data_IF_169299255909
#
_entry.id   IF_169299255909
#
_cell.length_a   1.000
_cell.length_b   1.000
_cell.length_c   1.000
_cell.angle_alpha   90.00
_cell.angle_beta   90.00
_cell.angle_gamma   90.00
#
_symmetry.space_group_name_H-M   'P 1'
#
loop_
_entity.id
_entity.type
_entity.pdbx_description
1 polymer ?
#
# COMPACT_ATOMS: atom_id res chain seq x y z
N UNK A 1 -99.50 24.19 -2.84
CA UNK A 1 -98.44 23.14 -3.98
C UNK A 1 -97.03 23.72 -3.56
N UNK A 2 -96.27 23.33 -2.94
CA UNK A 2 -95.52 21.91 -3.94
C UNK A 2 -94.46 22.63 -4.31
N UNK A 3 -93.22 22.67 -4.87
CA UNK A 3 -92.65 21.72 -4.02
C UNK A 3 -91.04 22.26 -3.64
N UNK A 4 -90.73 21.59 -2.23
CA UNK A 4 -89.56 21.05 -1.87
C UNK A 4 -88.21 20.39 -3.09
N UNK A 5 -87.38 21.35 -3.26
CA UNK A 5 -86.26 21.31 -3.82
C UNK A 5 -85.24 21.42 -3.56
N UNK A 6 -85.03 20.99 -1.91
CA UNK A 6 -83.68 20.85 -1.41
C UNK A 6 -82.51 20.04 -2.07
N UNK A 7 -81.74 20.52 -3.37
CA UNK A 7 -80.53 19.59 -3.89
C UNK A 7 -80.10 19.85 -2.55
N UNK A 8 -79.42 18.14 -2.11
CA UNK A 8 -79.16 17.80 -1.02
C UNK A 8 -77.21 17.42 -1.76
N UNK A 9 -76.51 18.61 -1.39
CA UNK A 9 -75.27 18.31 -1.82
C UNK A 9 -74.30 17.37 -1.22
N UNK A 10 -74.41 16.75 -2.21
CA UNK A 10 -73.38 16.30 -2.21
C UNK A 10 -72.24 16.15 -1.78
N UNK A 11 -72.22 16.02 -0.10
CA UNK A 11 -70.31 16.61 0.86
C UNK A 11 -69.73 15.31 0.69
N UNK A 12 -68.89 15.32 -0.21
CA UNK A 12 -67.46 14.84 -0.74
C UNK A 12 -66.55 14.51 0.62
N UNK A 13 -66.70 14.05 1.79
CA UNK A 13 -66.01 14.20 2.53
C UNK A 13 -65.14 13.02 2.48
N UNK A 14 -63.56 13.12 2.16
CA UNK A 14 -62.85 11.73 2.73
C UNK A 14 -63.09 11.19 3.70
N UNK A 15 -63.38 9.74 3.33
CA UNK A 15 -63.97 9.14 4.68
C UNK A 15 -62.25 9.12 5.53
N UNK A 16 -62.42 9.66 6.58
CA UNK A 16 -61.53 10.12 7.55
C UNK A 16 -61.04 8.18 8.16
N UNK A 17 -61.62 7.27 8.23
CA UNK A 17 -61.65 5.89 8.26
C UNK A 17 -60.87 5.26 6.90
N UNK A 18 -61.29 5.38 6.32
CA UNK A 18 -60.64 5.00 4.96
C UNK A 18 -59.16 5.45 4.64
N UNK A 19 -59.26 6.64 5.01
CA UNK A 19 -57.70 7.52 4.96
C UNK A 19 -56.73 6.93 5.53
N UNK A 20 -57.14 6.86 7.17
CA UNK A 20 -56.30 5.98 8.04
C UNK A 20 -55.83 5.01 7.75
N UNK A 21 -56.54 3.99 7.22
CA UNK A 21 -56.30 2.92 7.19
C UNK A 21 -55.83 2.79 5.99
N UNK A 22 -55.63 3.58 4.89
CA UNK A 22 -54.80 3.65 3.72
C UNK A 22 -53.10 4.31 3.89
N UNK A 23 -53.17 4.83 4.89
CA UNK A 23 -51.54 5.54 5.91
C UNK A 23 -51.12 4.49 6.26
N UNK A 24 -52.31 3.67 7.40
CA UNK A 24 -51.39 2.76 8.04
C UNK A 24 -50.41 1.16 6.92
N UNK A 25 -51.55 1.47 5.94
CA UNK A 25 -51.09 0.35 5.12
C UNK A 25 -49.68 0.41 4.66
N UNK A 26 -49.54 2.07 4.05
CA UNK A 26 -48.47 2.88 3.48
C UNK A 26 -46.87 2.66 4.74
N UNK A 27 -47.32 2.49 5.62
CA UNK A 27 -46.87 2.78 6.51
C UNK A 27 -46.15 1.47 6.88
N UNK A 28 -47.16 0.46 7.11
CA UNK A 28 -46.35 -0.90 7.08
C UNK A 28 -45.87 -1.74 5.60
N UNK A 29 -46.10 -1.07 4.43
CA UNK A 29 -45.58 -1.36 3.38
C UNK A 29 -44.21 -0.95 3.53
N UNK A 30 -43.76 -0.03 3.65
CA UNK A 30 -42.83 0.81 4.18
C UNK A 30 -41.51 0.16 5.41
N UNK A 31 -42.22 -0.41 6.36
CA UNK A 31 -41.34 -0.71 7.23
C UNK A 31 -40.88 -2.22 6.95
N UNK A 32 -41.53 -3.30 5.64
CA UNK A 32 -41.61 -4.23 5.92
C UNK A 32 -40.65 -4.03 4.49
N UNK A 33 -40.31 -3.05 3.63
CA UNK A 33 -39.74 -2.61 3.03
C UNK A 33 -37.91 -2.56 3.44
N UNK A 34 -38.13 -1.43 4.65
CA UNK A 34 -36.91 -1.31 5.44
C UNK A 34 -36.29 -2.42 6.56
N UNK A 35 -37.09 -3.05 6.51
CA UNK A 35 -36.95 -4.61 7.51
C UNK A 35 -35.81 -5.39 6.35
N UNK A 36 -36.35 -5.89 4.97
CA UNK A 36 -35.84 -5.99 4.04
C UNK A 36 -34.76 -5.85 3.67
N UNK A 37 -34.45 -4.36 3.33
CA UNK A 37 -33.53 -3.95 3.06
C UNK A 37 -32.01 -4.23 4.51
N UNK A 38 -32.42 -3.98 5.65
CA UNK A 38 -31.45 -4.62 6.39
C UNK A 38 -31.37 -5.84 6.80
N UNK A 39 -32.23 -7.07 6.85
CA UNK A 39 -32.37 -7.99 6.47
C UNK A 39 -30.81 -8.46 5.37
N UNK A 40 -30.98 -7.86 4.01
CA UNK A 40 -29.97 -8.33 2.81
C UNK A 40 -28.66 -7.62 3.57
N UNK A 41 -28.48 -6.43 4.08
CA UNK A 41 -27.42 -6.04 4.32
C UNK A 41 -26.79 -6.80 5.41
N UNK A 42 -27.51 -7.64 6.56
CA UNK A 42 -27.09 -8.60 7.43
C UNK A 42 -26.71 -9.87 6.74
N UNK A 43 -26.88 -10.55 5.98
CA UNK A 43 -26.78 -11.33 4.66
C UNK A 43 -25.11 -11.08 4.24
N UNK A 44 -25.17 -9.49 3.54
CA UNK A 44 -24.10 -9.47 3.45
C UNK A 44 -22.90 -9.07 4.41
N UNK A 45 -22.85 -9.08 5.24
CA UNK A 45 -21.86 -8.86 6.48
C UNK A 45 -21.64 -10.22 7.07
N UNK A 46 -22.72 -10.79 6.57
CA UNK A 46 -22.30 -12.36 7.54
C UNK A 46 -21.95 -13.33 6.19
N UNK A 47 -22.23 -12.82 4.66
CA UNK A 47 -21.00 -13.52 3.90
C UNK A 47 -19.67 -12.78 3.64
N UNK A 48 -19.14 -11.96 4.24
CA UNK A 48 -17.81 -10.95 4.36
C UNK A 48 -17.27 -11.69 5.21
N UNK A 49 -17.67 -11.82 6.51
CA UNK A 49 -17.42 -12.64 7.52
C UNK A 49 -16.86 -14.14 7.43
N UNK A 50 -17.50 -15.19 6.63
CA UNK A 50 -17.10 -16.28 6.42
C UNK A 50 -16.62 -16.82 4.98
N UNK A 51 -16.09 -15.37 4.18
CA UNK A 51 -15.73 -15.37 2.79
C UNK A 51 -13.60 -15.89 2.98
N UNK A 52 -13.51 -16.59 1.82
CA UNK A 52 -12.19 -16.66 1.70
C UNK A 52 -11.56 -15.41 1.04
N UNK A 53 -10.41 -15.41 0.57
CA UNK A 53 -9.53 -14.55 -0.06
C UNK A 53 -10.70 -14.32 -1.66
N UNK A 54 -10.56 -15.60 -2.29
CA UNK A 54 -11.47 -15.32 -3.37
C UNK A 54 -13.05 -14.30 -3.96
N UNK A 55 -13.42 -15.02 -2.23
CA UNK A 55 -14.94 -14.73 -2.69
C UNK A 55 -14.89 -13.28 -1.95
N UNK A 56 -14.00 -12.56 -0.95
CA UNK A 56 -13.81 -11.22 -0.79
C UNK A 56 -13.13 -10.59 -1.86
N UNK A 57 -12.75 -10.80 -2.68
CA UNK A 57 -12.09 -10.38 -4.13
C UNK A 57 -13.05 -10.13 -4.88
N UNK A 58 -13.46 -11.23 -5.22
CA UNK A 58 -14.90 -11.17 -6.42
C UNK A 58 -16.30 -9.81 -5.20
N UNK A 59 -16.63 -9.87 -3.96
CA UNK A 59 -17.37 -9.01 -3.54
C UNK A 59 -16.72 -7.92 -3.82
N UNK A 60 -15.07 -7.54 -3.51
CA UNK A 60 -14.69 -6.32 -3.77
C UNK A 60 -15.29 -5.40 -5.19
N UNK A 61 -14.43 -6.12 -6.26
CA UNK A 61 -15.10 -5.79 -7.85
C UNK A 61 -16.21 -5.54 -7.77
N UNK A 62 -17.20 -6.53 -7.48
CA UNK A 62 -18.85 -6.24 -7.81
C UNK A 62 -19.34 -4.92 -6.80
N UNK A 63 -18.86 -4.71 -5.49
CA UNK A 63 -19.22 -3.71 -5.14
C UNK A 63 -18.57 -2.46 -4.80
N UNK A 64 -17.17 -2.55 -4.46
CA UNK A 64 -16.46 -1.34 -4.25
C UNK A 64 -16.07 -0.37 -5.87
N UNK A 65 -15.96 -1.69 -6.68
CA UNK A 65 -15.39 -0.89 -8.79
C UNK A 65 -16.80 -0.38 -8.72
N UNK A 66 -18.02 -1.18 -8.68
CA UNK A 66 -18.90 -1.05 -9.59
C UNK A 66 -20.36 0.36 -8.77
N UNK A 67 -19.43 0.92 -7.80
CA UNK A 67 -20.04 1.63 -7.12
C UNK A 67 -21.41 1.70 -7.16
N UNK A 68 -21.30 0.12 -6.03
CA UNK A 68 -22.32 -0.26 -5.73
C UNK A 68 -23.23 0.17 -4.32
N UNK A 69 -24.25 0.64 -3.86
CA UNK A 69 -24.85 0.87 -3.12
C UNK A 69 -25.01 0.22 -2.05
N UNK A 70 -24.53 -0.03 -0.51
CA UNK A 70 -24.09 -0.85 0.49
C UNK A 70 -24.10 0.13 1.08
N UNK A 71 -24.42 -0.74 2.77
CA UNK A 71 -24.16 -0.19 4.13
C UNK A 71 -22.75 0.40 4.55
N UNK A 72 -22.34 1.54 5.09
CA UNK A 72 -20.62 1.80 5.18
C UNK A 72 -20.46 0.99 6.30
N UNK A 73 -20.98 0.21 6.97
CA UNK A 73 -20.81 -1.12 8.19
C UNK A 73 -20.44 -2.23 7.04
N UNK A 74 -20.95 -2.82 5.95
CA UNK A 74 -20.34 -3.84 5.21
C UNK A 74 -19.42 -3.48 4.30
N UNK A 75 -19.24 -1.99 3.70
CA UNK A 75 -17.90 -1.58 2.97
C UNK A 75 -16.78 -1.69 4.07
N UNK A 76 -17.09 -0.90 5.32
CA UNK A 76 -16.00 -1.06 6.22
C UNK A 76 -15.39 -2.54 6.94
N UNK A 77 -16.43 -3.43 6.67
CA UNK A 77 -15.76 -4.87 6.49
C UNK A 77 -15.73 -5.36 5.72
N UNK A 78 -15.66 -5.36 4.38
CA UNK A 78 -15.57 -5.90 3.46
C UNK A 78 -13.67 -5.66 3.13
N UNK A 79 -13.52 -4.10 3.53
CA UNK A 79 -12.07 -3.47 3.15
C UNK A 79 -11.13 -4.18 4.21
N UNK A 80 -11.50 -4.12 5.32
CA UNK A 80 -11.13 -4.73 6.49
C UNK A 80 -10.72 -6.45 6.41
N UNK A 81 -11.97 -7.19 6.22
CA UNK A 81 -11.54 -8.31 5.73
C UNK A 81 -10.16 -8.56 4.87
N UNK A 82 -10.81 -7.99 3.50
CA UNK A 82 -9.91 -8.07 2.27
C UNK A 82 -8.28 -7.77 2.67
N UNK A 83 -8.29 -6.36 3.48
CA UNK A 83 -6.35 -6.13 3.76
C UNK A 83 -5.77 -7.18 4.76
N UNK A 84 -6.95 -7.50 5.65
CA UNK A 84 -5.94 -8.24 6.73
C UNK A 84 -5.77 -9.68 5.58
N UNK A 85 -6.29 -10.59 4.83
CA UNK A 85 -6.25 -11.44 4.47
C UNK A 85 -4.94 -11.48 2.74
N UNK A 86 -4.88 -9.84 2.46
CA UNK A 86 -3.68 -9.23 2.22
C UNK A 86 -2.68 -9.30 2.76
N UNK A 87 -2.72 -9.28 4.03
CA UNK A 87 -1.45 -9.12 4.58
C UNK A 87 -0.88 -10.73 5.56
N UNK A 88 -1.98 -10.84 5.75
CA UNK A 88 -1.79 -12.81 6.13
C UNK A 88 -0.78 -13.23 6.51
N UNK A 89 0.15 -12.97 5.45
CA UNK A 89 2.05 -13.36 6.10
C UNK A 89 2.54 -12.80 7.06
N UNK A 90 2.07 -11.61 7.64
CA UNK A 90 2.42 -10.97 8.57
C UNK A 90 1.98 -11.76 10.22
N UNK A 91 1.28 -12.47 10.07
CA UNK A 91 0.78 -13.28 11.04
C UNK A 91 2.24 -13.96 11.75
N UNK A 92 3.21 -14.27 10.80
CA UNK A 92 3.96 -14.46 11.44
C UNK A 92 5.01 -13.80 12.43
N UNK A 93 5.06 -12.60 11.96
CA UNK A 93 5.37 -11.56 12.63
C UNK A 93 4.62 -11.07 13.69
N UNK A 94 3.62 -11.40 13.95
CA UNK A 94 2.43 -11.19 14.65
C UNK A 94 1.94 -9.76 14.51
N UNK A 95 1.79 -9.84 13.39
CA UNK A 95 0.10 -8.68 12.77
C UNK A 95 -1.49 -9.26 13.92
N UNK A 96 -1.22 -7.70 14.87
CA UNK A 96 -2.53 -7.39 15.39
C UNK A 96 -3.33 -6.22 15.00
N UNK A 97 -4.58 -6.55 15.20
CA UNK A 97 -5.70 -5.10 14.86
C UNK A 97 -4.83 -4.13 15.97
N UNK A 98 -4.39 -2.71 15.79
CA UNK A 98 -4.46 -1.68 16.72
C UNK A 98 -5.70 -1.47 17.66
N UNK A 99 -5.90 0.01 18.05
CA UNK A 99 -7.56 0.60 18.44
C UNK A 99 -7.96 1.34 17.18
N UNK A 100 -7.06 1.43 16.69
CA UNK A 100 -7.84 1.99 15.09
C UNK A 100 -8.11 0.88 14.03
N UNK A 101 -9.15 0.83 13.65
CA UNK A 101 -9.81 0.02 12.52
C UNK A 101 -9.06 -0.23 11.08
N UNK A 102 -8.31 0.60 10.88
CA UNK A 102 -7.66 0.58 9.12
C UNK A 102 -6.37 0.55 9.93
N UNK A 103 -5.62 -0.09 10.76
CA UNK A 103 -4.69 -0.07 11.32
C UNK A 103 -3.98 -1.23 12.28
N UNK A 104 -2.97 -2.07 11.26
CA UNK A 104 -2.28 -3.03 11.82
C UNK A 104 -1.21 -3.04 12.13
N UNK A 105 -0.87 -3.47 13.33
CA UNK A 105 0.95 -3.58 14.36
C UNK A 105 1.51 -5.03 13.83
N UNK A 106 2.74 -4.80 13.62
CA UNK A 106 3.86 -5.78 13.80
C UNK A 106 4.24 -6.07 14.63
N UNK A 107 5.27 -6.81 15.18
CA UNK A 107 6.72 -6.64 16.09
C UNK A 107 7.65 -5.79 15.34
N UNK A 108 7.64 -5.45 14.16
CA UNK A 108 8.49 -4.41 13.39
C UNK A 108 8.15 -3.50 12.70
N UNK A 109 7.14 -3.07 12.90
CA UNK A 109 6.23 -1.87 12.18
C UNK A 109 4.37 -1.92 12.55
N UNK A 110 4.41 -0.67 11.64
CA UNK A 110 2.37 -0.41 12.09
C UNK A 110 2.57 -0.09 10.36
N UNK A 111 1.02 -0.93 10.06
CA UNK A 111 0.63 -1.15 8.64
C UNK A 111 -0.83 -0.16 8.40
N UNK A 112 -0.86 0.80 8.09
CA UNK A 112 -2.11 1.57 7.80
C UNK A 112 -2.92 0.86 6.23
N UNK A 113 -4.06 1.11 5.77
CA UNK A 113 -4.55 1.24 4.55
C UNK A 113 -5.48 2.05 4.56
N UNK A 114 -5.78 2.53 3.10
CA UNK A 114 -6.91 3.21 2.43
C UNK A 114 -7.41 2.84 1.69
N UNK A 115 -8.70 3.11 0.84
CA UNK A 115 -8.61 3.28 -0.64
C UNK A 115 -8.34 4.96 -0.87
N UNK A 116 -7.52 4.69 -2.22
CA UNK A 116 -7.28 5.75 -3.28
C UNK A 116 -8.74 6.32 -4.07
N UNK A 117 -8.49 7.67 -4.55
CA UNK A 117 -9.75 7.83 -5.24
C UNK A 117 -10.25 6.85 -6.35
N UNK A 118 -8.89 6.27 -6.80
CA UNK A 118 -9.47 4.88 -8.18
C UNK A 118 -9.65 3.78 -7.30
N UNK A 119 -10.30 3.48 -5.71
CA UNK A 119 -10.91 2.57 -5.25
C UNK A 119 -9.15 1.43 -5.01
N UNK A 120 -8.54 1.73 -5.43
CA UNK A 120 -7.49 0.75 -5.30
C UNK A 120 -6.34 1.27 -3.73
N UNK A 121 -6.44 -0.34 -3.45
CA UNK A 121 -5.64 -0.29 -1.84
C UNK A 121 -4.44 0.11 -1.29
N UNK A 122 -4.30 1.30 -1.07
CA UNK A 122 -2.54 1.98 -0.37
C UNK A 122 -2.77 1.34 1.31
N UNK A 123 -0.96 0.84 1.06
CA UNK A 123 -0.65 0.17 2.45
C UNK A 123 0.20 1.52 2.69
N UNK A 124 0.12 1.38 3.97
CA UNK A 124 0.95 2.78 4.41
C UNK A 124 1.81 1.90 6.12
N UNK A 125 3.13 2.26 5.38
CA UNK A 125 4.09 1.69 6.58
C UNK A 125 4.55 2.86 6.99
N UNK A 126 5.04 2.81 8.60
CA UNK A 126 5.74 3.33 9.93
C UNK A 126 6.13 2.31 10.60
N UNK A 127 7.68 2.21 10.24
CA UNK A 127 9.07 1.26 11.41
C UNK A 127 8.54 2.06 12.37
N UNK A 128 8.93 1.12 13.74
CA UNK A 128 9.78 1.14 15.15
C UNK A 128 11.03 2.15 14.74
N UNK A 129 10.89 3.30 15.30
CA UNK A 129 12.22 3.73 15.15
C UNK A 129 13.01 3.09 16.79
N UNK A 130 14.68 3.42 16.79
CA UNK A 130 14.98 3.11 17.47
C UNK A 130 15.30 3.73 18.81
N UNK A 131 15.04 5.35 18.91
CA UNK A 131 14.58 6.30 19.81
C UNK A 131 13.47 6.90 20.01
N UNK A 132 12.26 6.50 20.89
CA UNK A 132 11.00 7.18 20.95
C UNK A 132 10.89 8.41 21.11
N UNK A 133 11.95 9.13 21.25
CA UNK A 133 12.04 11.14 20.74
C UNK A 133 12.15 10.95 19.52
N UNK A 134 11.88 10.10 18.54
CA UNK A 134 11.74 10.70 16.95
C UNK A 134 10.50 9.87 16.62
N UNK A 135 9.52 10.89 15.77
CA UNK A 135 8.76 10.02 15.11
C UNK A 135 8.47 10.24 14.02
N UNK A 136 8.38 8.56 12.99
CA UNK A 136 8.08 8.96 11.56
C UNK A 136 6.95 8.75 11.28
N UNK A 137 6.75 9.36 9.94
CA UNK A 137 5.32 9.72 9.38
C UNK A 137 5.41 7.84 9.19
N UNK A 138 3.72 7.67 8.44
CA UNK A 138 3.31 6.93 7.61
C UNK A 138 3.50 7.29 6.42
N UNK A 139 4.18 5.99 5.68
CA UNK A 139 4.62 5.84 4.10
C UNK A 139 4.14 5.04 3.13
N UNK A 140 2.79 6.27 1.91
CA UNK A 140 2.37 5.01 1.47
C UNK A 140 3.55 4.01 0.36
N UNK A 141 3.52 2.83 1.11
CA UNK A 141 4.42 2.09 0.17
C UNK A 141 4.17 1.60 -0.84
N UNK A 142 2.76 0.75 -0.91
CA UNK A 142 2.63 -0.76 -1.37
C UNK A 142 1.25 0.46 -2.19
N UNK A 143 0.84 -0.19 -3.38
CA UNK A 143 -0.49 0.00 -4.49
C UNK A 143 -1.07 -1.43 -4.46
N UNK A 144 -2.02 -2.11 -4.12
CA UNK A 144 -2.41 -2.71 -4.98
C UNK A 144 -4.27 -2.24 -5.58
N UNK A 145 -3.92 -2.87 -7.22
CA UNK A 145 -4.86 -2.60 -8.32
C UNK A 145 -5.03 -3.77 -8.01
N UNK A 146 -6.29 -4.08 -7.75
CA UNK A 146 -7.73 -4.85 -7.57
C UNK A 146 -8.15 -5.66 -9.12
N UNK A 147 -8.49 -4.39 -9.58
CA UNK A 147 -8.79 -4.66 -11.08
C UNK A 147 -8.16 -5.69 -12.37
N UNK A 148 -6.73 -4.80 -12.15
CA UNK A 148 -5.43 -4.97 -12.85
C UNK A 148 -5.02 -6.38 -12.33
N UNK A 149 -4.68 -6.87 -10.99
CA UNK A 149 -4.53 -7.65 -10.12
C UNK A 149 -3.21 -7.70 -10.22
N UNK A 150 -2.51 -6.28 -9.46
CA UNK A 150 -1.14 -5.47 -9.83
C UNK A 150 -0.72 -4.87 -8.97
N UNK A 151 0.38 -4.99 -8.57
CA UNK A 151 1.06 -4.39 -7.33
C UNK A 151 2.34 -3.68 -7.38
N UNK A 152 1.64 -1.84 -7.20
CA UNK A 152 2.69 -0.79 -7.27
C UNK A 152 3.52 -0.74 -6.07
N UNK A 153 5.02 -0.68 -6.32
CA UNK A 153 5.80 -0.06 -5.18
C UNK A 153 6.01 1.35 -5.21
N UNK A 154 5.82 2.43 -4.16
CA UNK A 154 6.31 3.80 -4.07
C UNK A 154 7.56 3.99 -4.05
N UNK A 155 8.59 4.14 -5.28
CA UNK A 155 10.02 3.79 -5.20
C UNK A 155 10.51 4.90 -4.23
N UNK A 156 9.69 6.41 -4.28
CA UNK A 156 10.29 7.45 -3.91
C UNK A 156 10.13 7.10 -2.24
N UNK A 157 9.07 6.47 -1.89
CA UNK A 157 9.04 5.91 -0.35
C UNK A 157 10.39 5.08 0.34
N UNK A 158 10.81 4.87 -0.79
CA UNK A 158 11.49 3.52 -0.88
C UNK A 158 13.07 4.08 -0.64
N UNK A 159 13.35 5.35 -1.19
CA UNK A 159 14.38 6.28 -0.75
C UNK A 159 14.03 6.93 0.18
N UNK A 160 13.13 7.15 0.92
CA UNK A 160 12.75 7.79 2.01
C UNK A 160 13.13 6.82 3.20
N UNK A 161 12.90 5.38 2.96
CA UNK A 161 13.34 4.51 4.06
C UNK A 161 14.83 4.57 4.27
N UNK A 162 15.61 4.68 3.07
CA UNK A 162 17.20 4.60 3.20
C UNK A 162 17.33 5.62 3.71
N UNK A 163 17.30 6.93 3.63
CA UNK A 163 17.44 8.48 4.13
C UNK A 163 16.60 7.92 5.83
N UNK A 164 15.83 7.69 6.42
CA UNK A 164 15.80 7.99 7.31
C UNK A 164 17.03 6.47 8.26
N UNK A 165 17.28 5.84 7.89
CA UNK A 165 18.53 4.72 8.17
C UNK A 165 19.99 5.49 7.85
N UNK A 166 20.15 6.21 6.79
CA UNK A 166 21.62 6.51 6.62
C UNK A 166 21.84 7.92 6.77
N UNK A 167 20.51 8.77 6.36
CA UNK A 167 21.40 10.54 6.99
C UNK A 167 20.30 10.42 8.20
N UNK A 168 19.43 10.30 8.63
CA UNK A 168 18.41 10.53 9.53
C UNK A 168 19.15 9.89 10.88
N UNK A 169 18.91 8.38 11.03
CA UNK A 169 19.80 7.12 11.71
C UNK A 169 18.59 7.13 12.66
N UNK A 170 17.52 7.23 12.37
CA UNK A 170 16.36 6.85 13.10
C UNK A 170 15.91 5.23 13.12
N UNK A 171 16.69 4.84 11.85
CA UNK A 171 16.41 3.71 11.49
C UNK A 171 17.02 2.50 11.91
N UNK A 172 17.58 1.31 12.47
CA UNK A 172 19.11 0.22 12.54
C UNK A 172 19.14 -0.41 11.11
N UNK A 173 20.23 -0.72 10.52
CA UNK A 173 20.56 -1.83 9.80
C UNK A 173 19.42 -3.20 9.80
N UNK A 174 19.35 -3.61 11.00
CA UNK A 174 18.79 -4.63 11.14
C UNK A 174 16.82 -4.77 11.19
N UNK A 175 16.52 -3.58 11.61
CA UNK A 175 15.18 -2.89 11.30
C UNK A 175 15.15 -3.12 10.60
N UNK A 176 15.50 -2.52 9.42
CA UNK A 176 15.58 -2.21 7.85
C UNK A 176 15.61 -3.90 6.79
N UNK A 177 16.54 -4.54 7.43
CA UNK A 177 16.64 -5.85 7.17
C UNK A 177 15.70 -6.84 7.16
N UNK A 178 14.90 -6.89 8.79
CA UNK A 178 13.28 -7.63 8.85
C UNK A 178 12.61 -6.85 8.35
N UNK A 179 12.20 -5.80 8.12
CA UNK A 179 11.54 -5.05 7.24
C UNK A 179 10.96 -5.69 5.90
N UNK A 180 12.59 -5.61 5.10
CA UNK A 180 12.91 -5.83 3.48
C UNK A 180 12.08 -7.83 3.69
N UNK A 181 12.43 -8.11 4.83
CA UNK A 181 12.34 -9.53 4.41
C UNK A 181 10.97 -10.09 4.59
N UNK A 182 10.38 -9.04 5.55
CA UNK A 182 8.66 -9.22 5.95
C UNK A 182 7.70 -8.96 4.23
N UNK A 183 8.24 -7.92 3.53
CA UNK A 183 8.11 -7.27 2.68
C UNK A 183 8.23 -7.75 1.61
N UNK A 184 9.24 -9.32 1.16
CA UNK A 184 9.17 -10.29 -0.02
C UNK A 184 8.68 -11.63 0.30
N UNK A 185 8.56 -11.73 1.94
CA UNK A 185 7.21 -12.84 2.15
C UNK A 185 5.79 -12.49 1.85
N UNK A 186 5.75 -10.99 1.86
CA UNK A 186 4.70 -10.63 1.53
C UNK A 186 4.15 -10.39 -0.33
N UNK A 187 5.15 -10.18 -0.80
CA UNK A 187 4.95 -9.76 -2.32
C UNK A 187 4.90 -11.46 -3.17
N UNK A 188 5.82 -12.85 -2.58
CA UNK A 188 5.94 -13.93 -2.55
C UNK A 188 4.25 -14.56 -2.55
N UNK A 189 3.71 -14.14 -1.23
CA UNK A 189 2.62 -14.44 -0.53
C UNK A 189 1.16 -14.03 -2.15
N UNK A 190 1.08 -12.64 -2.69
CA UNK A 190 0.68 -11.94 -3.44
C UNK A 190 1.22 -12.40 -5.09
N UNK A 191 2.32 -13.24 -5.44
CA UNK A 191 2.31 -14.00 -6.37
C UNK A 191 1.47 -15.23 -5.95
N UNK A 192 1.58 -15.85 -5.30
CA UNK A 192 0.43 -16.78 -4.86
C UNK A 192 -0.85 -16.88 -5.00
N UNK A 193 -0.97 -16.08 -4.74
CA UNK A 193 -3.11 -15.28 -4.67
C UNK A 193 -3.17 -15.04 -5.99
N UNK A 194 -1.99 -14.76 -7.42
CA UNK A 194 -2.20 -14.37 -8.83
C UNK A 194 -2.18 -12.89 -8.93
N UNK A 195 -1.42 -12.02 -8.05
CA UNK A 195 -0.65 -10.60 -8.67
C UNK A 195 0.06 -11.33 -8.99
N UNK A 196 0.09 -9.40 -10.06
CA UNK A 196 1.63 -9.45 -10.21
C UNK A 196 2.49 -8.22 -9.93
N UNK A 197 3.19 -8.63 -9.32
CA UNK A 197 3.88 -7.39 -8.45
C UNK A 197 4.88 -7.04 -9.82
N UNK A 198 4.56 -5.31 -9.94
CA UNK A 198 6.01 -4.71 -10.70
C UNK A 198 7.08 -4.66 -10.11
N UNK A 199 8.06 -4.80 -11.02
CA UNK A 199 9.73 -4.49 -10.96
C UNK A 199 9.81 -3.15 -9.86
N UNK A 200 9.96 -3.18 -8.92
CA UNK A 200 10.46 -2.34 -8.03
C UNK A 200 11.91 -2.49 -7.50
N UNK A 201 12.23 -1.08 -6.18
CA UNK A 201 13.29 -1.13 -5.53
C UNK A 201 13.19 -2.42 -4.91
N UNK A 202 11.71 -2.82 -3.79
CA UNK A 202 11.83 -3.40 -2.61
C UNK A 202 11.97 -5.35 -3.44
N UNK A 203 11.42 -5.75 -4.72
CA UNK A 203 11.33 -7.07 -4.89
C UNK A 203 12.57 -7.47 -5.33
N UNK A 204 13.14 -8.81 -3.90
CA UNK A 204 14.41 -9.24 -4.81
C UNK A 204 14.15 -10.55 -5.07
N UNK A 205 12.55 -11.16 -5.69
CA UNK A 205 12.14 -12.16 -6.07
C UNK A 205 12.98 -12.54 -7.66
N UNK A 206 13.39 -11.29 -8.16
CA UNK A 206 14.02 -11.06 -9.28
C UNK A 206 15.83 -11.15 -9.50
N UNK A 207 16.67 -11.02 -10.19
CA UNK A 207 17.88 -10.20 -10.12
C UNK A 207 17.78 -8.69 -10.58
N UNK A 208 18.46 -8.08 -9.23
CA UNK A 208 18.76 -6.72 -9.17
C UNK A 208 19.47 -6.36 -10.70
N UNK A 209 18.37 -6.04 -11.61
CA UNK A 209 19.72 -4.98 -12.67
C UNK A 209 18.18 -3.78 -13.05
N UNK A 210 18.84 -2.90 -12.64
CA UNK A 210 18.16 -1.57 -12.30
C UNK A 210 18.67 -0.50 -12.99
N UNK A 211 18.41 0.35 -13.67
CA UNK A 211 18.46 2.08 -13.90
C UNK A 211 18.06 3.14 -13.35
N UNK A 212 18.93 3.55 -12.33
CA UNK A 212 18.20 4.81 -11.51
C UNK A 212 18.57 5.68 -12.14
N UNK A 213 17.79 7.01 -11.61
CA UNK A 213 17.93 8.68 -12.24
C UNK A 213 17.67 8.98 -10.96
N UNK A 214 18.98 9.65 -10.23
CA UNK A 214 19.02 10.55 -9.13
C UNK A 214 18.68 12.12 -9.54
N UNK A 215 18.04 12.52 -8.55
CA UNK A 215 17.88 13.57 -9.36
C UNK A 215 18.67 15.03 -8.72
N UNK A 216 19.81 14.42 -8.24
CA UNK A 216 20.77 15.50 -8.17
C UNK A 216 22.04 14.84 -8.63
N UNK A 217 23.10 16.13 -9.02
CA UNK A 217 24.51 15.58 -9.44
C UNK A 217 25.42 14.72 -8.17
N UNK A 218 26.03 14.20 -8.77
CA UNK A 218 26.96 13.46 -7.45
C UNK A 218 28.40 14.58 -7.12
N UNK A 219 28.38 14.59 -6.17
CA UNK A 219 29.66 15.91 -5.82
C UNK A 219 30.92 15.01 -5.63
N UNK A 220 32.21 15.37 -6.26
CA UNK A 220 33.78 15.02 -6.45
C UNK A 220 34.02 14.37 -4.68
N UNK A 221 33.49 14.86 -3.53
CA UNK A 221 33.62 14.18 -2.09
C UNK A 221 32.99 13.04 -2.04
N UNK A 222 32.05 12.40 -2.64
CA UNK A 222 31.47 11.40 -2.74
C UNK A 222 31.93 10.44 -3.22
N UNK A 223 32.53 10.94 -4.54
CA UNK A 223 33.14 9.55 -5.67
C UNK A 223 34.53 9.66 -4.80
N UNK A 224 35.45 10.48 -4.29
CA UNK A 224 36.39 10.33 -3.95
C UNK A 224 36.70 9.57 -2.51
N UNK A 225 35.56 9.26 -1.86
CA UNK A 225 34.77 8.06 -0.56
C UNK A 225 34.73 6.91 -1.13
N UNK A 226 34.09 6.48 -2.04
CA UNK A 226 34.26 5.35 -3.07
C UNK A 226 35.11 4.89 -3.41
N UNK A 227 36.31 5.88 -4.53
CA UNK A 227 37.24 5.29 -4.58
C UNK A 227 38.31 4.96 -3.23
N UNK A 228 38.27 5.87 -2.33
CA UNK A 228 39.08 5.33 -1.17
C UNK A 228 38.65 4.27 -0.38
N UNK A 229 37.50 3.70 -0.36
CA UNK A 229 36.65 2.53 0.53
C UNK A 229 37.06 1.45 -1.00
N UNK A 230 36.71 1.52 -2.24
CA UNK A 230 37.45 0.58 -2.44
C UNK A 230 39.05 0.10 -2.83
N UNK A 231 39.74 0.91 -2.97
CA UNK A 231 41.11 1.29 -2.42
C UNK A 231 41.60 0.25 -0.68
N UNK A 232 40.74 0.17 0.31
CA UNK A 232 40.99 -0.35 1.48
C UNK A 232 40.37 -1.66 1.21
N UNK A 233 40.08 -2.03 0.49
CA UNK A 233 39.25 -3.29 0.49
C UNK A 233 39.40 -4.43 -1.07
N UNK A 234 40.17 -4.95 -0.70
CA UNK A 234 40.84 -6.15 -1.64
C UNK A 234 39.60 -6.91 -2.49
N UNK A 235 38.45 -6.81 -2.48
CA UNK A 235 37.76 -7.80 -3.09
C UNK A 235 36.83 -6.48 -3.71
N UNK A 236 36.68 -4.96 -3.64
CA UNK A 236 36.10 -4.39 -4.39
C UNK A 236 37.13 -3.69 -5.77
N UNK A 237 36.82 -3.19 -6.84
CA UNK A 237 37.72 -1.84 -7.39
C UNK A 237 36.77 -0.98 -8.36
N UNK A 238 37.25 -0.05 -8.36
CA UNK A 238 36.68 0.85 -9.05
C UNK A 238 37.54 1.55 -10.12
N UNK A 239 36.85 1.53 -11.36
CA UNK A 239 37.66 1.79 -12.82
C UNK A 239 37.11 2.78 -13.59
N UNK A 240 37.51 3.75 -14.35
CA UNK A 240 36.82 4.69 -14.77
C UNK A 240 37.00 4.43 -16.16
N UNK A 241 35.45 4.82 -16.80
CA UNK A 241 35.22 3.71 -18.18
C UNK A 241 35.83 5.20 -19.53
N UNK A 242 35.54 6.38 -18.32
CA UNK A 242 36.27 7.64 -19.74
C UNK A 242 34.67 8.45 -19.39
N UNK A 243 35.20 10.00 -20.05
CA UNK A 243 34.31 10.92 -19.46
C UNK A 243 33.70 11.01 -17.50
N UNK A 244 32.43 11.32 -17.63
CA UNK A 244 31.88 11.42 -16.27
C UNK A 244 31.23 10.31 -15.95
N UNK A 245 32.11 8.72 -16.67
CA UNK A 245 31.49 7.51 -16.24
C UNK A 245 32.48 6.87 -15.58
N UNK A 246 32.39 5.73 -14.30
CA UNK A 246 32.59 5.08 -13.30
C UNK A 246 32.09 3.88 -13.07
N UNK A 247 32.70 2.92 -13.21
CA UNK A 247 32.33 1.58 -12.55
C UNK A 247 32.67 1.32 -11.35
N UNK A 248 32.46 0.92 -10.12
CA UNK A 248 32.54 0.27 -9.06
C UNK A 248 32.15 -1.47 -9.19
N UNK A 249 33.17 -2.63 -9.34
CA UNK A 249 32.98 -3.68 -8.64
C UNK A 249 32.86 -3.96 -7.15
N UNK A 250 32.07 -4.59 -7.20
CA UNK A 250 31.79 -5.29 -6.07
C UNK A 250 32.01 -6.69 -5.93
N UNK A 251 32.12 -7.11 -4.63
CA UNK A 251 32.37 -8.56 -4.10
C UNK A 251 31.26 -9.46 -4.76
N UNK A 252 31.29 -10.82 -5.09
CA UNK A 252 30.77 -11.43 -6.08
C UNK A 252 30.26 -11.15 -7.22
N UNK A 253 31.15 -10.52 -8.09
CA UNK A 253 31.21 -9.59 -9.63
C UNK A 253 29.52 -8.75 -9.49
N UNK A 254 29.13 -8.46 -8.75
CA UNK A 254 28.34 -7.02 -8.54
C UNK A 254 29.01 -6.01 -9.29
N UNK A 255 27.95 -5.32 -9.98
CA UNK A 255 28.86 -4.10 -10.31
C UNK A 255 27.83 -2.72 -10.29
N UNK A 256 28.27 -1.72 -9.76
CA UNK A 256 27.49 -0.42 -10.30
C UNK A 256 28.07 0.26 -11.09
N UNK A 257 27.33 0.80 -12.16
CA UNK A 257 28.00 2.39 -12.91
C UNK A 257 27.18 3.44 -12.69
N UNK A 258 28.34 4.54 -13.01
CA UNK A 258 28.09 5.73 -12.09
C UNK A 258 28.18 6.56 -13.06
N UNK A 259 27.09 7.35 -13.94
CA UNK A 259 27.47 8.52 -15.17
C UNK A 259 26.77 9.59 -14.35
N UNK A 260 27.82 10.51 -14.35
CA UNK A 260 27.52 11.97 -13.88
C UNK A 260 27.13 12.87 -15.04
N UNK A 261 25.96 13.47 -14.59
CA UNK A 261 25.82 14.44 -15.41
C UNK A 261 25.34 15.99 -15.14
N UNK A 262 25.45 16.87 -15.25
CA UNK A 262 25.40 18.60 -14.90
C UNK A 262 24.06 18.22 -13.75
N UNK A 263 23.17 18.13 -13.87
CA UNK A 263 22.26 17.65 -12.56
C UNK A 263 21.44 16.50 -12.37
N UNK A 264 22.19 15.21 -12.78
CA UNK A 264 21.57 14.35 -12.31
C UNK A 264 22.67 13.48 -12.23
N UNK A 265 22.41 12.22 -11.30
CA UNK A 265 23.25 11.53 -11.21
C UNK A 265 22.60 9.63 -11.96
N UNK A 266 22.81 9.14 -13.21
CA UNK A 266 22.14 7.83 -13.57
C UNK A 266 23.47 6.65 -13.10
N UNK A 267 22.69 5.86 -12.48
CA UNK A 267 23.19 4.57 -11.62
C UNK A 267 22.56 3.48 -12.72
N UNK A 268 23.40 2.69 -12.66
CA UNK A 268 23.43 0.91 -13.16
C UNK A 268 23.65 0.36 -11.93
N UNK A 269 22.84 -0.16 -11.83
CA UNK A 269 22.94 -1.63 -10.52
C UNK A 269 22.74 -3.17 -11.16
N UNK A 270 23.85 -4.14 -11.25
CA UNK A 270 23.41 -5.23 -11.82
C UNK A 270 24.22 -5.53 -10.44
N UNK A 271 23.66 -6.42 -9.85
CA UNK A 271 23.56 -7.88 -8.85
C UNK A 271 24.11 -9.35 -9.59
N UNK A 272 24.64 -9.44 -10.44
CA UNK A 272 24.68 -10.63 -11.22
C UNK A 272 24.26 -11.95 -11.02
N UNK A 273 23.28 -11.80 -11.37
CA UNK A 273 21.76 -12.64 -11.33
C UNK A 273 21.72 -13.21 -9.66
N UNK A 274 22.15 -12.20 -8.89
CA UNK A 274 21.52 -12.36 -7.45
C UNK A 274 20.21 -11.96 -6.94
N UNK A 275 19.34 -12.62 -6.68
CA UNK A 275 18.07 -12.20 -5.76
C UNK A 275 17.90 -11.45 -4.68
N UNK A 276 18.51 -9.72 -5.11
CA UNK A 276 18.49 -8.66 -3.96
C UNK A 276 17.45 -7.12 -4.45
N UNK A 277 17.20 -7.05 -3.23
CA UNK A 277 16.07 -5.39 -3.03
C UNK A 277 17.39 -4.49 -3.37
N UNK A 278 16.70 -3.13 -3.06
CA UNK A 278 18.26 -1.99 -3.20
C UNK A 278 18.07 -1.92 -1.70
N UNK A 279 17.34 -2.15 -0.61
CA UNK A 279 17.38 -1.88 0.68
C UNK A 279 18.74 -3.09 1.49
N UNK A 280 18.59 -4.10 0.33
CA UNK A 280 19.94 -5.25 1.09
C UNK A 280 20.80 -4.61 0.62
N UNK A 281 21.21 -4.08 -0.94
CA UNK A 281 21.82 -4.08 -2.00
C UNK A 281 22.97 -2.65 -0.65
N UNK A 282 21.78 -1.33 -0.36
CA UNK A 282 22.28 -0.19 0.46
C UNK A 282 22.74 -0.67 2.06
N UNK A 283 22.14 -1.63 2.41
CA UNK A 283 22.62 -2.22 3.60
C UNK A 283 23.87 -2.60 3.46
N UNK A 284 24.07 -3.51 2.53
CA UNK A 284 25.51 -4.00 2.22
C UNK A 284 26.54 -3.68 1.81
N UNK A 285 26.17 -2.27 1.13
CA UNK A 285 27.21 -1.44 0.67
C UNK A 285 26.89 0.16 1.34
N UNK A 286 27.21 0.19 2.46
CA UNK A 286 26.77 1.71 2.85
C UNK A 286 27.62 2.90 2.07
N UNK A 287 28.39 2.72 1.63
CA UNK A 287 29.05 3.79 1.27
C UNK A 287 29.21 4.40 0.04
N UNK A 288 27.80 3.27 -0.73
CA UNK A 288 27.41 3.64 -2.14
C UNK A 288 26.44 4.45 -1.29
N UNK A 289 25.21 4.33 -0.78
CA UNK A 289 24.09 5.41 -0.49
C UNK A 289 24.05 6.23 -0.74
N UNK A 290 25.17 8.01 -0.43
CA UNK A 290 24.77 8.50 -1.13
C UNK A 290 24.50 8.83 -2.22
N UNK A 291 25.49 8.07 -3.31
CA UNK A 291 24.58 7.61 -4.99
C UNK A 291 23.05 8.00 -4.59
N UNK A 292 21.87 7.16 -3.62
CA UNK A 292 20.77 6.92 -3.82
C UNK A 292 19.73 8.22 -3.42
N UNK A 293 20.64 8.69 -2.00
CA UNK A 293 19.92 9.54 -1.58
C UNK A 293 21.14 10.73 -0.60
N UNK A 294 20.42 12.07 -0.80
CA UNK A 294 21.26 12.70 -0.36
C UNK A 294 20.40 13.27 0.96
N UNK A 295 21.54 13.80 1.77
CA UNK A 295 20.52 14.71 3.10
C UNK A 295 19.98 16.07 2.71
N UNK A 296 18.92 15.90 2.53
CA UNK A 296 17.91 17.37 2.69
C UNK A 296 18.81 18.29 3.38
N UNK A 297 19.29 19.30 3.29
CA UNK A 297 19.61 20.52 3.71
C UNK A 297 18.71 21.30 5.17
#
# INVERSE_FOLDING_TARGET
MEDNQQSLAQTDFPDAYLMGKESYKAEIEQWITDTELELEDLYLRKKILEADFRTLLDLYKALIFQDKDISTIAQTNLITYFSYELLKPFQAVGLEQTEHFNTWETKHFYTAYQLNESNNLVFYFKLKVVDDRFVVDYLPLLTVNIEEMSIEVNDTHVRTLISLWYCDKFLSRSQLSLFNQDINELFKYFKEQGFEVQPSLLDNTQALSLKLISDFPINQTVLDRIFITTMENTDYDFEWLGGEKYQVQLNQEQTITIERHENETELFIDSNHRRRSILDFATSYPFLVPLFVQRSK
#
